data_IF_856806914319
#
_entry.id   IF_856806914319
#
_cell.length_a   1.000
_cell.length_b   1.000
_cell.length_c   1.000
_cell.angle_alpha   90.00
_cell.angle_beta   90.00
_cell.angle_gamma   90.00
#
_symmetry.space_group_name_H-M   'P 1'
#
loop_
_entity.id
_entity.type
_entity.pdbx_description
1 polymer ?
#
# COMPACT_ATOMS: atom_id res chain seq x y z
N UNK A 1 22.73 1.19 -43.70
CA UNK A 1 21.46 0.53 -43.66
C UNK A 1 21.74 -0.89 -43.24
N UNK A 2 22.63 -1.13 -44.33
CA UNK A 2 22.77 -3.13 -44.54
C UNK A 2 23.49 -3.60 -43.56
N UNK A 3 24.36 -2.22 -42.92
CA UNK A 3 25.84 -3.03 -42.23
C UNK A 3 25.01 -3.56 -40.62
N UNK A 4 23.91 -2.87 -40.36
CA UNK A 4 22.81 -2.79 -39.04
C UNK A 4 22.50 -4.24 -38.73
N UNK A 5 21.62 -4.97 -40.23
CA UNK A 5 20.73 -6.09 -40.33
C UNK A 5 21.90 -6.91 -40.11
N UNK A 6 23.18 -7.40 -40.98
CA UNK A 6 24.26 -8.11 -40.81
C UNK A 6 24.42 -8.44 -39.03
N UNK A 7 24.81 -7.55 -38.36
CA UNK A 7 25.20 -7.74 -36.60
C UNK A 7 23.62 -8.15 -35.98
N UNK A 8 22.64 -8.02 -36.57
CA UNK A 8 21.43 -8.48 -35.47
C UNK A 8 21.09 -10.28 -36.22
N UNK A 9 21.02 -10.57 -37.67
CA UNK A 9 21.85 -11.95 -38.13
C UNK A 9 22.15 -12.63 -36.80
N UNK A 10 23.67 -12.02 -36.83
CA UNK A 10 24.73 -13.24 -36.38
C UNK A 10 24.29 -13.39 -34.77
N UNK A 11 23.46 -12.43 -34.28
CA UNK A 11 23.10 -12.44 -32.74
C UNK A 11 22.08 -13.22 -32.56
N UNK A 12 21.20 -13.54 -34.06
CA UNK A 12 19.77 -14.54 -33.64
C UNK A 12 20.30 -15.76 -33.68
N UNK A 13 21.30 -16.35 -35.11
CA UNK A 13 22.30 -17.26 -34.99
C UNK A 13 22.72 -17.74 -33.36
N UNK A 14 23.55 -16.63 -32.93
CA UNK A 14 24.24 -16.93 -31.36
C UNK A 14 23.28 -17.26 -30.45
N UNK A 15 22.51 -16.74 -30.62
CA UNK A 15 21.50 -16.74 -29.54
C UNK A 15 20.52 -18.41 -30.04
N UNK A 16 20.23 -18.90 -31.15
CA UNK A 16 19.67 -20.11 -31.71
C UNK A 16 20.95 -21.07 -31.26
N UNK A 17 22.36 -20.78 -31.72
CA UNK A 17 22.82 -22.07 -31.15
C UNK A 17 23.20 -22.32 -29.99
N UNK A 18 23.23 -21.11 -29.08
CA UNK A 18 22.66 -21.24 -26.94
C UNK A 18 21.78 -22.35 -26.58
N UNK A 19 20.73 -21.94 -27.36
CA UNK A 19 18.94 -22.46 -27.44
C UNK A 19 19.39 -23.92 -27.48
N UNK A 20 19.65 -24.89 -28.68
CA UNK A 20 20.54 -25.95 -29.29
C UNK A 20 21.38 -26.47 -28.05
N UNK A 21 22.00 -25.36 -27.64
CA UNK A 21 23.23 -26.25 -26.84
C UNK A 21 22.26 -26.42 -25.27
N UNK A 22 21.69 -25.48 -25.14
CA UNK A 22 20.61 -25.23 -23.39
C UNK A 22 19.46 -26.86 -23.82
N UNK A 23 19.13 -26.54 -24.86
CA UNK A 23 18.31 -28.15 -25.30
C UNK A 23 18.98 -29.66 -25.18
N UNK A 24 20.47 -29.51 -25.91
CA UNK A 24 20.89 -30.94 -25.97
C UNK A 24 22.54 -31.03 -24.48
N UNK A 25 21.81 -29.96 -23.56
CA UNK A 25 22.50 -30.48 -21.84
C UNK A 25 21.47 -31.33 -21.26
N UNK A 26 20.27 -31.17 -21.64
CA UNK A 26 19.01 -31.41 -20.89
C UNK A 26 18.38 -32.92 -21.47
N UNK A 27 19.44 -33.90 -22.02
CA UNK A 27 18.86 -35.14 -22.30
C UNK A 27 20.12 -36.14 -21.84
N UNK A 28 20.39 -36.11 -20.10
CA UNK A 28 20.98 -36.94 -19.43
C UNK A 28 19.17 -37.44 -18.46
N UNK A 29 18.64 -38.54 -19.54
CA UNK A 29 18.11 -39.49 -18.70
C UNK A 29 18.59 -39.75 -17.00
N UNK A 30 17.81 -39.00 -15.99
CA UNK A 30 17.57 -39.81 -14.73
C UNK A 30 16.12 -40.11 -14.29
N UNK A 31 15.80 -41.21 -14.08
CA UNK A 31 14.76 -42.11 -13.99
C UNK A 31 13.49 -40.95 -12.99
N UNK A 32 12.47 -40.94 -13.52
CA UNK A 32 11.65 -40.24 -13.08
C UNK A 32 11.07 -41.88 -12.24
N UNK A 33 11.54 -42.34 -10.98
CA UNK A 33 10.97 -43.53 -10.35
C UNK A 33 11.91 -43.05 -9.08
N UNK A 34 10.65 -42.39 -7.90
CA UNK A 34 10.77 -42.89 -6.43
C UNK A 34 11.61 -41.57 -6.29
N UNK A 35 10.84 -40.41 -5.53
CA UNK A 35 11.07 -39.26 -4.65
C UNK A 35 10.56 -38.28 -4.36
N UNK A 36 8.79 -38.49 -4.44
CA UNK A 36 8.29 -37.61 -3.78
C UNK A 36 8.44 -37.69 -2.80
N UNK A 37 9.78 -36.15 -2.01
CA UNK A 37 9.57 -35.45 -1.16
C UNK A 37 8.25 -34.57 -0.95
N UNK A 38 7.49 -35.68 -0.25
CA UNK A 38 6.41 -34.61 0.04
C UNK A 38 6.28 -33.67 0.99
N UNK A 39 6.33 -32.19 0.75
CA UNK A 39 5.69 -31.44 1.81
C UNK A 39 4.86 -31.83 3.01
N UNK A 40 4.52 -31.92 4.00
CA UNK A 40 3.80 -33.13 4.78
C UNK A 40 2.59 -31.79 5.19
N UNK A 41 2.78 -30.75 4.46
CA UNK A 41 1.17 -29.73 4.79
C UNK A 41 0.38 -30.09 3.88
N UNK A 42 -0.50 -31.44 3.72
CA UNK A 42 -1.78 -31.79 3.49
C UNK A 42 -3.00 -30.74 3.10
N UNK A 43 -3.23 -29.87 2.71
CA UNK A 43 -3.91 -28.86 2.04
C UNK A 43 -4.65 -29.84 1.36
N UNK A 44 -6.00 -29.80 1.16
CA UNK A 44 -7.03 -30.81 0.33
C UNK A 44 -6.43 -29.66 -0.97
N UNK A 45 -6.36 -30.33 -2.17
CA UNK A 45 -5.82 -29.66 -3.01
C UNK A 45 -7.05 -29.65 -4.15
N UNK A 46 -7.99 -28.61 -4.16
CA UNK A 46 -8.98 -28.50 -5.34
C UNK A 46 -8.40 -28.34 -6.61
N UNK A 47 -9.60 -28.68 -7.59
CA UNK A 47 -9.28 -29.66 -8.83
C UNK A 47 -8.82 -28.15 -9.39
N UNK A 48 -9.09 -26.67 -9.52
CA UNK A 48 -8.73 -25.59 -10.03
C UNK A 48 -7.38 -25.02 -9.53
N UNK A 49 -6.87 -26.03 -8.57
CA UNK A 49 -5.65 -25.49 -7.85
C UNK A 49 -4.88 -26.27 -8.69
N UNK A 50 -5.43 -27.41 -9.07
CA UNK A 50 -4.40 -28.73 -9.56
C UNK A 50 -4.00 -28.35 -10.78
N UNK A 51 -2.59 -28.23 -11.03
CA UNK A 51 -2.08 -27.78 -12.20
C UNK A 51 -1.79 -28.60 -12.85
N UNK A 52 -2.96 -29.05 -13.54
CA UNK A 52 -3.65 -29.80 -14.79
C UNK A 52 -3.38 -29.84 -16.27
N UNK A 53 -2.48 -30.68 -16.60
CA UNK A 53 -2.39 -29.97 -18.22
C UNK A 53 -3.51 -29.78 -19.25
N UNK A 54 -5.07 -30.09 -18.29
CA UNK A 54 -6.32 -30.03 -19.05
C UNK A 54 -6.92 -28.84 -19.08
N UNK A 55 -6.19 -27.55 -18.39
CA UNK A 55 -6.74 -26.45 -18.02
C UNK A 55 -6.25 -25.56 -18.77
N UNK A 56 -6.04 -25.73 -20.38
CA UNK A 56 -4.82 -24.67 -21.30
C UNK A 56 -5.20 -23.16 -21.19
N UNK A 57 -6.55 -22.52 -20.56
CA UNK A 57 -6.68 -21.39 -20.94
C UNK A 57 -5.70 -20.74 -19.36
N UNK A 58 -5.72 -21.16 -17.71
CA UNK A 58 -4.67 -21.18 -17.20
C UNK A 58 -2.96 -20.95 -17.36
N UNK A 59 -3.03 -22.05 -18.04
CA UNK A 59 -1.25 -22.33 -18.52
C UNK A 59 -1.33 -21.06 -19.45
N UNK A 60 -2.22 -20.91 -20.63
CA UNK A 60 -1.93 -20.19 -21.83
C UNK A 60 -1.53 -18.45 -20.82
N UNK A 61 -2.39 -18.28 -19.97
CA UNK A 61 -2.42 -16.80 -19.45
C UNK A 61 -1.16 -16.65 -18.57
N UNK A 62 -1.07 -18.12 -18.18
CA UNK A 62 0.63 -17.92 -17.19
C UNK A 62 1.81 -17.84 -18.02
N UNK A 63 1.74 -18.22 -19.18
CA UNK A 63 3.10 -18.64 -20.11
C UNK A 63 3.00 -16.75 -20.64
N UNK A 64 1.61 -16.07 -21.09
CA UNK A 64 1.51 -15.26 -21.32
C UNK A 64 1.95 -14.13 -20.30
N UNK A 65 1.82 -14.40 -19.10
CA UNK A 65 2.94 -13.24 -17.85
C UNK A 65 4.24 -13.25 -17.99
N UNK A 66 4.58 -14.58 -18.43
CA UNK A 66 6.19 -14.63 -18.49
C UNK A 66 6.78 -13.93 -19.46
N UNK A 67 6.06 -14.26 -20.86
CA UNK A 67 6.69 -14.40 -22.22
C UNK A 67 6.35 -12.97 -22.97
N UNK A 68 5.34 -12.08 -21.88
CA UNK A 68 4.93 -10.70 -22.42
C UNK A 68 4.81 -9.95 -21.14
N UNK A 69 5.58 -9.93 -20.09
CA UNK A 69 6.15 -9.32 -18.87
C UNK A 69 5.94 -7.53 -19.19
N UNK A 70 6.51 -7.33 -20.29
CA UNK A 70 6.69 -6.21 -20.48
C UNK A 70 5.23 -5.55 -20.62
N UNK A 71 4.11 -6.46 -21.11
CA UNK A 71 3.05 -5.77 -21.45
C UNK A 71 2.32 -5.15 -19.82
N UNK A 72 3.10 -5.22 -19.34
CA UNK A 72 2.38 -4.17 -17.53
C UNK A 72 2.62 -2.76 -17.44
N UNK A 73 4.35 -2.64 -18.46
CA UNK A 73 4.45 -1.08 -18.98
C UNK A 73 3.11 -0.07 -19.41
N UNK A 74 2.67 -1.40 -20.81
CA UNK A 74 1.09 -0.27 -21.25
C UNK A 74 0.08 -0.39 -20.20
N UNK A 75 -0.17 -1.32 -19.35
CA UNK A 75 -1.08 -1.66 -18.53
C UNK A 75 -1.07 -0.31 -17.59
N UNK A 76 0.17 -0.33 -17.07
CA UNK A 76 0.33 1.18 -16.46
C UNK A 76 0.20 2.56 -17.13
N UNK A 77 0.88 2.36 -18.23
CA UNK A 77 0.55 3.70 -18.77
C UNK A 77 -0.95 4.01 -19.21
N UNK A 78 -1.79 2.77 -19.64
CA UNK A 78 -3.45 2.99 -19.86
C UNK A 78 -4.15 3.47 -18.69
N UNK A 79 -3.49 2.98 -17.52
CA UNK A 79 -4.22 3.05 -15.76
C UNK A 79 -3.56 4.78 -15.89
N UNK A 80 -2.75 5.20 -16.08
CA UNK A 80 -1.74 6.34 -15.81
C UNK A 80 -3.18 7.66 -16.38
N UNK A 81 -3.23 7.29 -18.42
CA UNK A 81 -4.01 8.06 -18.88
C UNK A 81 -5.56 7.95 -18.20
N UNK A 82 -5.91 6.88 -17.87
CA UNK A 82 -7.43 6.58 -17.44
C UNK A 82 -7.52 7.56 -16.12
N UNK A 83 -6.70 7.72 -15.14
CA UNK A 83 -6.98 8.48 -14.11
C UNK A 83 -6.77 9.79 -14.82
N UNK A 84 -6.28 10.34 -15.85
CA UNK A 84 -5.98 12.17 -15.96
C UNK A 84 -7.35 12.19 -16.99
N UNK A 85 -7.75 11.76 -18.06
CA UNK A 85 -9.12 11.52 -18.38
C UNK A 85 -10.01 11.30 -17.65
N UNK A 86 -10.44 10.10 -16.79
CA UNK A 86 -11.18 10.42 -15.42
C UNK A 86 -11.55 11.65 -14.61
N UNK A 87 -10.08 12.35 -14.31
CA UNK A 87 -10.26 13.49 -13.64
C UNK A 87 -11.14 14.55 -14.68
N UNK A 88 -10.77 14.51 -15.63
CA UNK A 88 -11.00 15.92 -16.23
C UNK A 88 -12.70 15.48 -16.59
N UNK A 89 -12.80 14.19 -17.21
CA UNK A 89 -14.54 13.62 -17.29
C UNK A 89 -15.50 14.02 -16.28
N UNK A 90 -14.52 13.97 -14.87
CA UNK A 90 -15.15 14.02 -13.82
C UNK A 90 -15.44 15.75 -13.19
N UNK A 91 -15.17 16.26 -13.79
CA UNK A 91 -14.47 17.76 -12.97
C UNK A 91 -16.30 18.44 -13.72
N UNK A 92 -17.05 17.95 -14.70
CA UNK A 92 -17.98 18.76 -14.20
C UNK A 92 -19.16 18.05 -14.24
N UNK A 93 -18.79 16.67 -13.44
CA UNK A 93 -20.11 15.27 -13.18
C UNK A 93 -20.28 15.83 -11.51
N UNK A 94 -21.72 15.55 -11.06
CA UNK A 94 -21.58 15.17 -9.63
C UNK A 94 -20.65 13.63 -9.13
N UNK A 95 -20.58 13.88 -7.67
CA UNK A 95 -20.28 12.69 -7.14
C UNK A 95 -21.00 11.45 -7.72
N UNK A 96 -20.40 10.01 -8.14
CA UNK A 96 -21.13 9.18 -7.98
C UNK A 96 -21.61 8.43 -6.70
N UNK A 97 -22.60 8.01 -6.23
CA UNK A 97 -22.66 7.22 -5.34
C UNK A 97 -22.74 5.71 -5.55
N UNK A 98 -21.33 4.97 -5.76
CA UNK A 98 -21.05 3.84 -5.99
C UNK A 98 -20.96 3.02 -4.70
N UNK A 99 -21.52 3.45 -3.39
CA UNK A 99 -21.02 2.49 -2.40
C UNK A 99 -21.39 1.15 -2.13
N UNK A 100 -22.20 0.68 -3.31
CA UNK A 100 -22.88 -0.98 -2.85
C UNK A 100 -21.27 -1.36 -3.29
N UNK A 101 -21.49 -1.14 -4.40
CA UNK A 101 -20.23 -1.50 -5.97
C UNK A 101 -18.52 -1.97 -5.00
N UNK A 102 -18.44 -0.30 -4.32
CA UNK A 102 -17.26 -0.70 -3.78
C UNK A 102 -17.72 -1.03 -2.45
N UNK A 103 -18.25 -1.85 -1.50
CA UNK A 103 -18.73 -2.45 -0.54
C UNK A 103 -18.33 -3.81 -1.17
N UNK A 104 -19.28 -4.72 -2.48
CA UNK A 104 -18.73 -5.94 -2.99
C UNK A 104 -17.71 -6.09 -3.65
N UNK A 105 -16.73 -4.84 -4.19
CA UNK A 105 -15.58 -5.34 -4.75
C UNK A 105 -14.46 -5.07 -3.49
N UNK A 106 -14.57 -4.24 -2.68
CA UNK A 106 -13.69 -4.49 -1.17
C UNK A 106 -14.18 -6.13 -0.65
N UNK A 107 -15.01 -6.65 -0.57
CA UNK A 107 -15.46 -8.12 0.29
C UNK A 107 -14.79 -8.69 -1.40
N UNK A 108 -14.65 -8.83 -2.43
CA UNK A 108 -14.32 -9.69 -3.03
C UNK A 108 -12.26 -9.80 -3.25
N UNK A 109 -12.26 -8.54 -3.25
CA UNK A 109 -10.49 -8.09 -2.45
C UNK A 109 -9.86 -8.82 -1.80
N UNK A 110 -11.03 -8.68 -0.25
CA UNK A 110 -10.62 -9.48 1.00
C UNK A 110 -10.73 -10.96 0.76
N UNK A 111 -11.92 -11.25 0.41
CA UNK A 111 -11.88 -12.88 0.59
C UNK A 111 -10.62 -13.16 -0.83
N UNK A 112 -10.76 -12.89 -1.56
CA UNK A 112 -9.34 -13.35 -2.28
C UNK A 112 -7.73 -13.56 -1.86
N UNK A 113 -7.47 -12.47 -1.17
CA UNK A 113 -6.50 -12.08 -0.31
C UNK A 113 -6.30 -13.05 0.71
N UNK A 114 -7.51 -13.41 1.48
CA UNK A 114 -7.93 -14.30 2.72
C UNK A 114 -7.86 -15.65 2.04
N UNK A 115 -8.27 -16.17 0.57
CA UNK A 115 -8.12 -17.15 0.59
C UNK A 115 -6.65 -17.94 -0.20
N UNK A 116 -5.98 -17.11 -0.51
CA UNK A 116 -4.57 -17.00 -0.89
C UNK A 116 -3.41 -16.78 0.27
N UNK A 117 -4.04 -16.01 0.97
CA UNK A 117 -3.36 -16.18 2.19
C UNK A 117 -3.49 -17.63 3.14
N UNK A 118 -4.62 -17.66 3.24
CA UNK A 118 -4.96 -19.85 3.74
C UNK A 118 -3.89 -20.71 2.82
N UNK A 119 -3.53 -19.98 1.89
CA UNK A 119 -2.81 -21.21 0.78
C UNK A 119 -1.51 -20.90 1.22
N UNK A 120 -0.59 -19.70 1.17
CA UNK A 120 0.51 -19.32 1.26
C UNK A 120 0.88 -19.21 2.45
N UNK A 121 0.76 -18.66 3.21
CA UNK A 121 1.00 -18.57 4.60
C UNK A 121 1.96 -20.02 5.55
N UNK A 122 0.95 -20.82 5.53
CA UNK A 122 1.38 -21.68 6.31
C UNK A 122 2.59 -22.81 5.32
N UNK A 123 2.85 -22.66 4.38
CA UNK A 123 3.61 -23.17 3.97
C UNK A 123 5.25 -22.52 3.87
N UNK A 124 5.20 -20.80 4.52
CA UNK A 124 5.60 -20.17 4.18
C UNK A 124 6.79 -20.29 5.92
N UNK A 125 5.62 -20.59 6.68
CA UNK A 125 5.78 -20.97 8.29
C UNK A 125 6.26 -22.44 8.13
N UNK A 126 5.70 -23.36 7.14
CA UNK A 126 6.46 -24.56 7.67
C UNK A 126 8.08 -24.60 7.07
N UNK A 127 8.32 -24.36 5.67
CA UNK A 127 9.70 -23.80 5.81
C UNK A 127 10.63 -23.12 6.61
N UNK A 128 10.12 -22.17 6.77
CA UNK A 128 10.59 -21.64 8.17
C UNK A 128 11.47 -22.53 9.33
N UNK A 129 10.07 -22.86 9.48
CA UNK A 129 10.43 -24.02 10.62
C UNK A 129 11.22 -24.88 10.54
N UNK A 130 11.32 -25.60 9.32
CA UNK A 130 11.72 -27.31 8.94
C UNK A 130 13.18 -26.85 8.07
N UNK A 131 13.14 -25.58 7.71
CA UNK A 131 14.44 -25.46 6.55
C UNK A 131 15.28 -24.37 7.24
N UNK A 132 14.74 -23.59 7.95
CA UNK A 132 14.98 -22.11 8.09
C UNK A 132 15.35 -20.74 7.08
N UNK A 133 15.86 -20.20 8.18
CA UNK A 133 15.30 -18.58 7.39
C UNK A 133 16.30 -18.39 5.45
N UNK A 134 17.51 -18.83 5.54
CA UNK A 134 18.08 -18.89 4.22
C UNK A 134 17.11 -20.02 3.01
N UNK A 135 17.17 -20.91 3.18
CA UNK A 135 16.18 -21.72 2.32
C UNK A 135 14.80 -20.98 2.15
N UNK A 136 14.23 -19.97 3.10
CA UNK A 136 12.68 -18.70 2.63
C UNK A 136 12.76 -18.30 1.58
N UNK A 137 13.94 -17.68 2.10
CA UNK A 137 14.66 -16.69 1.15
C UNK A 137 15.38 -17.04 -0.24
N UNK A 138 15.88 -18.16 -0.48
CA UNK A 138 16.99 -18.34 -1.45
C UNK A 138 16.49 -19.93 -2.36
N UNK A 139 15.28 -20.47 -1.91
CA UNK A 139 14.88 -21.52 -2.44
C UNK A 139 13.08 -20.98 -3.35
N UNK A 140 13.23 -21.23 -5.05
CA UNK A 140 12.03 -20.67 -5.15
C UNK A 140 10.83 -22.27 -5.28
N UNK A 141 11.14 -23.17 -4.62
CA UNK A 141 9.93 -24.34 -4.20
C UNK A 141 8.71 -23.82 -4.41
N UNK A 142 8.32 -22.72 -4.17
CA UNK A 142 6.90 -22.04 -3.90
C UNK A 142 6.34 -21.90 -5.30
N UNK A 143 7.19 -21.55 -6.59
CA UNK A 143 6.49 -21.48 -7.60
C UNK A 143 6.19 -22.69 -8.82
N UNK A 144 5.74 -23.79 -7.67
CA UNK A 144 4.94 -24.54 -8.22
C UNK A 144 3.80 -25.37 -6.85
N UNK A 145 2.72 -26.24 -7.81
CA UNK A 145 1.76 -26.93 -7.07
C UNK A 145 0.85 -25.99 -6.57
N UNK A 146 -0.25 -26.25 -6.13
CA UNK A 146 -0.77 -25.21 -4.85
C UNK A 146 -0.39 -23.35 -4.71
N UNK A 147 0.93 -23.11 -4.00
CA UNK A 147 1.61 -22.33 -3.88
C UNK A 147 1.57 -21.76 -4.96
N UNK A 148 2.48 -22.52 -5.61
CA UNK A 148 2.61 -21.42 -7.31
C UNK A 148 1.06 -21.06 -8.00
N UNK A 149 0.08 -21.52 -7.97
CA UNK A 149 -0.91 -21.38 -8.29
C UNK A 149 -1.73 -19.79 -8.31
N UNK A 150 -0.68 -20.05 -6.37
CA UNK A 150 -1.89 -18.69 -5.70
C UNK A 150 -0.87 -17.44 -5.76
N UNK A 151 0.76 -17.53 -5.90
CA UNK A 151 1.69 -16.75 -6.09
C UNK A 151 1.18 -16.01 -7.72
N UNK A 152 0.96 -16.87 -9.04
CA UNK A 152 0.21 -16.64 -10.21
C UNK A 152 -0.72 -15.27 -9.81
N UNK A 153 -1.74 -15.77 -9.16
CA UNK A 153 -2.58 -14.99 -8.73
C UNK A 153 -2.75 -14.07 -8.13
N UNK A 154 -1.49 -14.05 -7.46
CA UNK A 154 -1.32 -12.69 -6.60
C UNK A 154 -0.72 -11.82 -7.70
N UNK A 155 0.26 -12.08 -8.64
CA UNK A 155 0.95 -11.40 -9.42
C UNK A 155 -0.39 -10.78 -10.36
N UNK A 156 -1.30 -11.70 -11.08
CA UNK A 156 -2.22 -11.28 -12.01
C UNK A 156 -3.25 -10.21 -11.08
N UNK A 157 -3.54 -10.23 -9.50
CA UNK A 157 -4.27 -9.79 -8.69
C UNK A 157 -4.29 -8.01 -9.13
N UNK A 158 -3.13 -7.50 -9.05
CA UNK A 158 -2.35 -6.29 -9.51
C UNK A 158 -3.12 -5.53 -11.02
N UNK A 159 -3.68 -6.19 -11.86
CA UNK A 159 -4.53 -5.73 -12.75
C UNK A 159 -5.92 -5.37 -12.29
N UNK A 160 -6.68 -6.38 -11.29
CA UNK A 160 -8.09 -6.05 -10.88
C UNK A 160 -7.83 -4.46 -9.91
N UNK A 161 -6.62 -4.84 -8.92
CA UNK A 161 -6.57 -3.62 -8.31
C UNK A 161 -6.72 -2.17 -8.13
N UNK A 162 -6.35 -1.84 -9.89
CA UNK A 162 -6.38 -0.48 -10.70
C UNK A 162 -8.07 -0.30 -10.34
N UNK A 163 -8.94 -0.33 -10.52
CA UNK A 163 -10.41 -0.78 -10.04
C UNK A 163 -10.76 0.74 -9.03
N UNK A 164 -9.66 0.13 -7.87
CA UNK A 164 -9.67 1.15 -6.66
C UNK A 164 -9.72 2.59 -6.80
N UNK A 165 -8.76 3.19 -7.53
CA UNK A 165 -8.35 4.10 -8.21
C UNK A 165 -9.50 4.73 -8.56
N UNK A 166 -10.42 3.65 -10.06
CA UNK A 166 -11.74 3.84 -10.70
C UNK A 166 -12.70 4.88 -9.52
N UNK A 167 -12.70 3.88 -8.10
CA UNK A 167 -13.26 4.52 -7.43
C UNK A 167 -13.53 5.03 -7.14
N UNK A 168 -11.96 5.58 -6.54
CA UNK A 168 -11.99 6.96 -5.86
C UNK A 168 -12.22 8.28 -6.63
N UNK A 169 -11.42 7.96 -8.49
CA UNK A 169 -11.99 8.95 -9.37
C UNK A 169 -13.15 9.16 -9.63
N UNK A 170 -14.11 8.25 -9.72
CA UNK A 170 -15.74 8.54 -9.92
C UNK A 170 -16.25 9.33 -8.80
N UNK A 171 -15.47 8.76 -7.32
CA UNK A 171 -16.66 9.41 -6.34
C UNK A 171 -15.99 10.83 -5.94
N UNK A 172 -14.83 11.44 -6.59
CA UNK A 172 -14.30 12.78 -6.44
C UNK A 172 -13.24 12.82 -5.07
N UNK A 173 -13.52 11.58 -4.89
CA UNK A 173 -12.02 11.68 -3.38
C UNK A 173 -10.60 12.04 -4.09
N UNK A 174 -9.63 12.81 -2.99
CA UNK A 174 -8.47 12.94 -3.32
C UNK A 174 -7.72 11.73 -3.53
N UNK A 175 -6.97 11.80 -4.86
CA UNK A 175 -6.17 10.61 -5.59
C UNK A 175 -5.19 11.26 -4.78
N UNK A 176 -4.25 10.71 -3.93
CA UNK A 176 -2.67 10.27 -2.94
C UNK A 176 -1.65 10.05 -3.71
N UNK A 177 -0.81 10.52 -4.25
CA UNK A 177 0.52 10.20 -4.56
C UNK A 177 1.23 9.04 -4.45
N UNK A 178 0.85 8.48 -3.36
CA UNK A 178 1.41 6.89 -2.98
C UNK A 178 0.57 6.02 -3.46
N UNK A 179 -0.97 6.08 -3.54
CA UNK A 179 -1.41 5.15 -4.16
C UNK A 179 -0.99 5.14 -5.76
N UNK A 180 -1.57 5.99 -6.32
CA UNK A 180 -1.36 5.65 -7.91
C UNK A 180 0.06 5.66 -7.97
N UNK A 181 1.42 5.77 -7.62
CA UNK A 181 2.27 5.54 -7.71
C UNK A 181 2.81 3.89 -7.35
N UNK A 182 1.84 3.55 -5.90
CA UNK A 182 2.23 2.15 -6.08
C UNK A 182 1.14 1.00 -6.62
N UNK A 183 0.08 1.65 -6.89
CA UNK A 183 -0.47 0.53 -7.98
C UNK A 183 0.18 0.21 -9.08
N UNK A 184 0.59 1.51 -9.90
CA UNK A 184 1.54 1.17 -11.31
C UNK A 184 3.00 0.60 -10.87
N UNK A 185 4.02 0.58 -9.91
CA UNK A 185 4.65 0.48 -9.63
C UNK A 185 4.74 -1.56 -8.96
N UNK A 186 3.89 -1.79 -8.67
CA UNK A 186 3.59 -3.23 -7.97
C UNK A 186 3.06 -4.30 -9.15
N UNK A 187 2.33 -3.64 -9.88
CA UNK A 187 2.07 -4.04 -10.99
C UNK A 187 3.12 -4.28 -12.17
N UNK A 188 4.23 -3.39 -12.15
CA UNK A 188 4.90 -3.34 -13.23
C UNK A 188 6.15 -4.63 -12.42
N UNK A 189 6.26 -4.43 -11.15
CA UNK A 189 6.94 -4.97 -10.73
C UNK A 189 6.43 -6.87 -10.07
N UNK A 190 5.91 -6.86 -10.22
CA UNK A 190 5.19 -8.26 -10.02
C UNK A 190 4.84 -9.31 -11.21
N UNK A 191 5.04 -8.20 -12.17
CA UNK A 191 4.83 -9.17 -13.78
C UNK A 191 6.47 -9.06 -14.48
N UNK A 192 7.23 -8.50 -13.76
CA UNK A 192 8.65 -8.63 -13.84
C UNK A 192 9.80 -9.73 -13.44
N UNK A 193 9.15 -10.14 -11.64
CA UNK A 193 9.36 -10.54 -10.69
C UNK A 193 8.85 -11.89 -11.24
N UNK A 194 7.84 -12.63 -11.57
CA UNK A 194 7.19 -13.60 -11.92
C UNK A 194 8.19 -14.54 -12.88
N UNK A 195 8.07 -13.80 -14.09
CA UNK A 195 8.85 -14.33 -15.16
C UNK A 195 10.47 -14.88 -14.44
N UNK A 196 10.71 -14.40 -13.67
CA UNK A 196 12.40 -14.95 -13.27
C UNK A 196 12.20 -16.04 -11.77
N UNK A 197 10.55 -16.23 -11.95
CA UNK A 197 10.08 -17.65 -10.32
C UNK A 197 11.41 -17.00 -9.06
N UNK A 198 11.14 -15.76 -8.87
CA UNK A 198 12.21 -15.13 -7.79
C UNK A 198 11.69 -15.23 -6.76
N UNK A 199 12.61 -16.41 -6.07
CA UNK A 199 12.48 -17.15 -4.26
C UNK A 199 12.31 -16.15 -3.39
N UNK A 200 12.34 -14.97 -2.91
CA UNK A 200 12.18 -13.83 -2.68
C UNK A 200 10.80 -13.47 -2.53
N UNK A 201 9.62 -13.92 -3.74
CA UNK A 201 8.22 -13.77 -4.02
C UNK A 201 7.48 -14.10 -2.73
N UNK A 202 7.81 -15.17 -2.17
CA UNK A 202 7.19 -16.22 -1.31
C UNK A 202 6.59 -15.31 -0.27
N UNK A 203 7.81 -14.71 0.94
CA UNK A 203 8.06 -13.57 1.36
C UNK A 203 6.68 -13.00 0.90
N UNK A 204 7.06 -11.69 0.30
CA UNK A 204 6.35 -11.06 -0.49
C UNK A 204 4.73 -11.13 -0.82
N UNK A 205 4.40 -12.44 -1.08
CA UNK A 205 3.11 -13.06 -1.54
C UNK A 205 2.20 -13.10 -0.25
N UNK A 206 3.04 -13.88 0.76
CA UNK A 206 2.51 -14.02 2.02
C UNK A 206 1.91 -12.76 2.78
N UNK A 207 3.42 -11.82 3.26
CA UNK A 207 2.47 -10.92 3.97
C UNK A 207 1.77 -9.52 3.28
N UNK A 208 2.13 -9.74 2.20
CA UNK A 208 0.87 -8.97 1.08
C UNK A 208 -0.73 -9.63 1.00
N UNK A 209 -0.89 -10.46 0.86
CA UNK A 209 -1.97 -11.24 1.43
C UNK A 209 -2.93 -10.71 2.82
N UNK A 210 -2.02 -11.45 3.56
CA UNK A 210 -2.14 -10.95 4.87
C UNK A 210 -2.72 -9.85 5.67
N UNK A 211 -1.92 -8.67 4.82
CA UNK A 211 -2.12 -6.73 5.08
C UNK A 211 -3.40 -6.60 4.13
N UNK A 212 -3.19 -7.30 3.21
CA UNK A 212 -4.75 -7.15 1.88
C UNK A 212 -5.60 -7.23 2.51
N UNK A 213 -5.51 -8.66 2.87
CA UNK A 213 -7.11 -9.44 3.61
C UNK A 213 -6.97 -8.20 4.91
N UNK A 214 -6.94 -8.15 5.75
CA UNK A 214 -7.22 -6.72 6.82
C UNK A 214 -7.73 -5.55 5.96
N UNK A 215 -6.55 -4.76 5.48
CA UNK A 215 -7.32 -4.08 4.78
C UNK A 215 -8.16 -3.50 3.67
N UNK A 216 -9.05 -4.60 3.11
CA UNK A 216 -9.77 -4.58 2.35
C UNK A 216 -11.02 -4.92 3.29
N UNK A 217 -10.90 -6.38 3.93
CA UNK A 217 -11.96 -6.18 4.72
C UNK A 217 -12.25 -4.70 5.76
N UNK A 218 -11.45 -3.90 6.41
CA UNK A 218 -11.50 -2.72 6.63
C UNK A 218 -12.08 -1.49 5.78
N UNK A 219 -11.51 -1.74 4.29
CA UNK A 219 -12.68 -0.59 3.30
C UNK A 219 -13.88 -1.26 3.38
N UNK A 220 -14.35 -2.70 3.20
CA UNK A 220 -15.87 -3.31 2.85
C UNK A 220 -16.36 -2.87 4.18
N UNK A 221 -16.43 -3.29 5.28
CA UNK A 221 -16.99 -2.85 6.20
C UNK A 221 -17.08 -0.78 6.91
N UNK A 222 -15.86 -0.14 6.17
CA UNK A 222 -16.34 1.39 6.03
C UNK A 222 -17.04 1.30 4.86
N UNK A 223 -17.21 0.98 4.10
CA UNK A 223 -18.10 1.17 2.81
C UNK A 223 -19.70 0.75 3.49
N UNK A 224 -19.64 -0.47 4.27
CA UNK A 224 -21.15 -0.82 4.98
C UNK A 224 -21.59 0.45 6.28
N UNK A 225 -20.89 1.24 6.03
CA UNK A 225 -21.30 2.22 7.12
C UNK A 225 -21.45 1.87 8.63
N UNK A 226 -20.46 0.36 8.78
CA UNK A 226 -20.02 0.57 10.12
C UNK A 226 -18.89 1.48 10.66
N UNK A 227 -19.13 1.82 11.61
CA UNK A 227 -18.56 2.74 12.50
C UNK A 227 -17.39 2.44 13.21
N UNK A 228 -16.00 2.08 12.15
CA UNK A 228 -14.78 1.43 12.66
C UNK A 228 -14.15 2.16 13.47
N UNK A 229 -13.37 2.32 14.93
CA UNK A 229 -12.70 3.31 15.47
C UNK A 229 -11.47 3.59 14.44
N UNK A 230 -10.59 4.50 14.47
CA UNK A 230 -9.29 4.71 13.64
C UNK A 230 -8.37 4.03 14.73
N UNK A 231 -8.10 3.63 15.10
CA UNK A 231 -6.96 2.46 16.01
C UNK A 231 -6.83 1.52 15.04
N UNK A 232 -7.94 0.98 14.37
CA UNK A 232 -7.69 -0.13 13.65
C UNK A 232 -6.75 0.20 12.15
N UNK A 233 -7.97 1.80 11.42
CA UNK A 233 -7.10 2.08 10.28
C UNK A 233 -5.73 2.21 10.73
N UNK A 234 -5.10 3.04 12.04
CA UNK A 234 -3.32 3.36 12.57
C UNK A 234 -2.98 1.68 12.52
N UNK A 235 -3.38 0.92 12.74
CA UNK A 235 -2.85 -0.83 13.16
C UNK A 235 -2.59 -1.16 11.84
N UNK A 236 -3.41 -1.14 10.77
CA UNK A 236 -3.43 -1.65 9.01
C UNK A 236 -2.19 -0.79 9.11
N UNK A 237 -1.99 0.83 9.02
CA UNK A 237 -0.89 1.42 8.41
C UNK A 237 0.57 1.08 9.16
N UNK A 238 0.13 0.45 10.49
CA UNK A 238 1.63 -0.23 10.89
C UNK A 238 2.14 -1.46 10.35
N UNK A 239 0.95 -2.35 10.48
CA UNK A 239 0.99 -4.00 9.33
C UNK A 239 1.98 -3.35 8.06
N UNK A 240 0.98 -2.25 7.25
CA UNK A 240 1.68 -1.77 6.12
C UNK A 240 3.20 -1.87 6.67
N UNK A 241 3.66 -0.50 7.03
CA UNK A 241 4.97 -0.09 7.39
C UNK A 241 6.17 -1.07 7.68
N UNK A 242 5.38 -1.96 8.59
CA UNK A 242 6.37 -3.60 8.98
C UNK A 242 6.29 -4.58 7.94
N UNK A 243 5.35 -4.31 6.74
CA UNK A 243 5.63 -5.41 5.61
C UNK A 243 6.61 -4.90 4.75
N UNK A 244 6.79 -3.43 4.60
CA UNK A 244 8.06 -2.88 3.77
C UNK A 244 9.12 -3.10 4.72
N UNK A 245 9.85 -3.05 5.68
CA UNK A 245 10.58 -3.37 6.48
C UNK A 245 11.33 -4.86 6.67
N UNK A 246 9.89 -5.71 6.37
CA UNK A 246 10.47 -7.22 6.29
C UNK A 246 11.05 -7.11 4.89
N UNK A 247 10.49 -6.70 4.14
CA UNK A 247 10.67 -6.86 2.45
C UNK A 247 11.81 -6.19 2.34
N UNK A 248 12.44 -5.23 2.68
CA UNK A 248 13.90 -4.44 2.88
C UNK A 248 14.91 -5.53 2.79
N UNK A 249 14.64 -6.16 4.54
CA UNK A 249 15.53 -7.18 5.47
C UNK A 249 15.55 -8.10 4.44
N UNK A 250 14.43 -9.05 3.58
CA UNK A 250 14.73 -9.73 3.17
C UNK A 250 15.24 -9.87 1.44
N UNK A 251 15.05 -9.04 1.04
CA UNK A 251 16.05 -8.44 -0.05
C UNK A 251 17.78 -8.27 0.22
N UNK A 252 17.78 -7.68 1.42
CA UNK A 252 18.98 -7.33 2.23
C UNK A 252 19.95 -8.61 2.48
N UNK A 253 18.78 -9.49 2.94
CA UNK A 253 19.55 -10.77 3.50
C UNK A 253 19.79 -11.67 1.72
N UNK A 254 19.16 -11.74 0.89
CA UNK A 254 18.88 -12.52 -0.39
C UNK A 254 20.35 -11.99 -1.07
N UNK A 255 20.89 -10.67 -1.01
CA UNK A 255 21.89 -9.78 -1.66
C UNK A 255 23.01 -10.63 -0.53
N UNK A 256 22.90 -10.72 0.56
CA UNK A 256 24.16 -11.15 1.63
C UNK A 256 24.49 -12.37 1.05
N UNK A 257 23.65 -13.74 1.24
CA UNK A 257 23.68 -14.65 0.89
C UNK A 257 24.55 -15.08 -0.60
N UNK A 258 23.87 -13.96 -1.32
CA UNK A 258 25.18 -14.19 -3.02
C UNK A 258 26.43 -13.76 -2.92
N UNK A 259 26.47 -12.61 -2.37
CA UNK A 259 27.72 -11.93 -2.01
C UNK A 259 28.75 -12.80 -1.31
N UNK A 260 28.17 -13.62 -0.21
CA UNK A 260 29.23 -14.65 0.29
C UNK A 260 29.26 -15.95 0.14
N UNK A 261 28.68 -16.16 -1.55
CA UNK A 261 28.80 -16.96 -2.74
C UNK A 261 28.25 -17.87 -2.40
N UNK A 262 26.56 -18.07 -1.73
CA UNK A 262 25.93 -18.74 -1.90
C UNK A 262 24.87 -19.01 -2.59
N UNK A 263 24.56 -20.44 -2.80
CA UNK A 263 23.02 -20.47 -4.06
C UNK A 263 21.83 -19.56 -3.30
N UNK A 264 21.26 -18.71 -4.41
CA UNK A 264 20.05 -17.89 -4.08
C UNK A 264 19.43 -17.86 -5.54
N UNK A 265 18.41 -18.35 -5.81
CA UNK A 265 17.60 -18.06 -6.71
C UNK A 265 16.41 -17.27 -7.26
N UNK A 266 17.40 -16.10 -7.11
CA UNK A 266 16.96 -14.60 -7.34
C UNK A 266 17.89 -13.69 -8.30
N UNK A 267 17.60 -13.22 -9.07
CA UNK A 267 18.35 -12.36 -10.30
C UNK A 267 18.82 -11.67 -9.82
N UNK A 268 19.77 -11.10 -9.72
CA UNK A 268 20.68 -9.32 -9.79
C UNK A 268 19.86 -8.37 -9.55
N UNK A 269 18.81 -8.44 -11.31
CA UNK A 269 17.96 -7.61 -11.33
C UNK A 269 16.85 -7.01 -10.56
N UNK A 270 16.35 -8.33 -10.64
CA UNK A 270 15.49 -8.71 -9.23
C UNK A 270 15.43 -7.69 -8.04
N UNK A 271 16.47 -8.67 -7.07
CA UNK A 271 17.16 -8.12 -6.42
C UNK A 271 17.10 -6.46 -6.44
N UNK A 272 17.26 -5.71 -6.78
CA UNK A 272 17.72 -4.03 -7.37
C UNK A 272 16.74 -3.39 -7.64
N UNK A 273 15.80 -4.20 -8.17
CA UNK A 273 14.46 -3.68 -8.31
C UNK A 273 13.36 -3.21 -7.31
N UNK A 274 13.51 -4.64 -6.94
CA UNK A 274 12.78 -4.83 -5.44
C UNK A 274 13.24 -4.26 -4.79
N UNK A 275 14.42 -4.05 -4.00
CA UNK A 275 14.88 -3.09 -3.23
C UNK A 275 14.48 -1.78 -2.97
N UNK A 276 15.03 -1.01 -4.40
CA UNK A 276 14.40 0.28 -5.32
C UNK A 276 12.38 0.93 -4.40
N UNK A 277 11.65 -0.35 -5.26
CA UNK A 277 10.78 -0.46 -4.66
C UNK A 277 10.06 -0.34 -3.40
N UNK A 278 10.72 -1.02 -2.60
CA UNK A 278 10.46 -1.66 -1.20
C UNK A 278 11.12 -0.17 -0.02
N UNK A 279 12.46 0.71 -0.70
CA UNK A 279 12.73 1.53 -0.10
C UNK A 279 12.10 2.88 -0.52
N UNK A 280 11.48 2.77 -1.81
CA UNK A 280 10.67 4.22 -2.18
C UNK A 280 8.96 3.73 -1.27
N UNK A 281 8.55 3.05 -1.24
CA UNK A 281 7.36 2.37 -0.27
C UNK A 281 7.58 2.89 1.38
N UNK A 282 8.35 2.43 1.75
CA UNK A 282 8.88 2.55 2.70
C UNK A 282 8.75 4.24 3.28
N UNK A 283 9.85 4.65 2.81
CA UNK A 283 9.52 6.60 2.79
C UNK A 283 8.49 6.96 2.59
N UNK A 284 7.53 6.73 1.24
CA UNK A 284 5.92 7.23 0.80
C UNK A 284 5.33 6.48 2.47
N UNK A 285 5.53 5.90 2.96
CA UNK A 285 4.16 4.99 3.76
C UNK A 285 4.69 6.26 5.17
N UNK A 286 6.32 6.00 5.78
CA UNK A 286 6.80 6.61 6.49
C UNK A 286 6.04 7.94 6.81
N UNK A 287 6.09 8.85 5.58
CA UNK A 287 6.16 10.27 5.57
C UNK A 287 4.26 10.38 5.67
N UNK A 288 3.28 9.75 5.02
CA UNK A 288 2.04 9.13 5.41
C UNK A 288 1.84 9.18 6.82
N UNK A 289 2.71 8.27 7.65
CA UNK A 289 2.50 8.38 8.75
C UNK A 289 2.60 9.02 9.67
N UNK A 290 4.30 9.87 9.50
CA UNK A 290 4.12 11.21 10.06
C UNK A 290 3.08 12.27 10.27
N UNK A 291 2.70 12.55 8.52
CA UNK A 291 1.79 13.22 8.84
C UNK A 291 0.45 13.06 8.81
N UNK A 292 0.11 12.02 9.31
CA UNK A 292 -1.16 11.84 9.99
C UNK A 292 -1.86 12.54 11.53
N UNK A 293 -0.58 12.93 12.13
CA UNK A 293 -0.85 13.65 13.44
C UNK A 293 -0.55 12.48 14.77
N UNK A 294 -0.69 12.42 15.80
CA UNK A 294 -1.03 11.88 16.98
C UNK A 294 -2.47 12.34 17.38
N UNK A 295 -3.60 11.24 17.56
CA UNK A 295 -4.92 11.38 17.92
C UNK A 295 -5.14 11.78 19.47
N UNK A 296 -6.23 12.43 19.48
CA UNK A 296 -6.72 13.01 21.03
C UNK A 296 -7.88 11.86 21.29
N UNK A 297 -7.51 10.79 22.01
CA UNK A 297 -9.36 10.20 22.26
C UNK A 297 -9.21 10.34 24.02
N UNK A 298 -10.83 10.26 23.63
CA UNK A 298 -11.44 10.24 25.58
C UNK A 298 -10.70 9.49 25.96
N UNK A 299 -11.21 8.96 27.63
CA UNK A 299 -11.11 7.88 28.29
C UNK A 299 -12.31 7.94 28.72
N UNK A 300 -13.18 8.57 28.77
CA UNK A 300 -14.38 8.89 29.44
C UNK A 300 -15.49 9.44 28.40
N UNK A 301 -17.11 8.75 28.48
CA UNK A 301 -18.05 9.88 28.46
C UNK A 301 -17.98 11.04 28.70
N UNK A 302 -18.10 12.72 27.26
CA UNK A 302 -18.29 14.05 27.59
C UNK A 302 -19.44 14.08 27.07
N UNK A 303 -20.48 14.72 28.01
CA UNK A 303 -21.50 15.45 27.24
C UNK A 303 -21.44 16.52 26.78
N UNK A 304 -22.46 16.81 25.51
CA UNK A 304 -22.37 17.47 25.06
C UNK A 304 -22.34 19.26 25.78
N UNK A 305 -21.57 20.30 25.00
CA UNK A 305 -21.55 21.59 26.02
C UNK A 305 -20.11 21.13 27.01
N UNK A 306 -19.86 20.41 27.36
CA UNK A 306 -18.95 19.84 27.75
C UNK A 306 -17.58 20.91 27.38
N UNK A 307 -16.41 21.25 28.33
CA UNK A 307 -15.06 21.56 28.24
C UNK A 307 -14.59 20.46 28.39
N UNK A 308 -13.36 19.92 26.68
CA UNK A 308 -12.98 18.92 27.03
C UNK A 308 -11.85 19.19 27.67
N UNK A 309 -10.80 20.07 26.79
CA UNK A 309 -9.34 20.64 27.06
C UNK A 309 -9.34 21.96 27.05
N UNK A 310 -8.50 22.30 27.38
CA UNK A 310 -7.47 24.06 26.74
C UNK A 310 -6.52 24.40 25.88
N UNK A 311 -6.89 24.93 24.88
CA UNK A 311 -5.72 24.87 23.61
C UNK A 311 -4.84 26.66 24.21
N UNK A 312 -3.68 26.51 24.78
CA UNK A 312 -2.92 27.40 24.91
C UNK A 312 -1.30 27.34 25.02
N UNK A 313 -1.25 28.06 24.67
CA UNK A 313 0.53 27.98 24.33
C UNK A 313 1.33 29.32 24.22
N UNK A 314 2.50 29.27 23.56
CA UNK A 314 3.05 30.77 23.47
C UNK A 314 2.41 31.83 22.73
N UNK A 315 1.82 32.93 23.04
CA UNK A 315 1.15 34.04 23.05
C UNK A 315 2.17 34.94 22.03
N UNK A 316 1.33 35.16 20.72
CA UNK A 316 2.13 35.37 19.61
C UNK A 316 1.44 36.68 18.88
N UNK A 317 2.23 37.68 18.56
CA UNK A 317 1.33 39.06 17.83
C UNK A 317 1.60 38.91 16.48
N UNK A 318 0.73 39.37 15.03
CA UNK A 318 0.68 38.87 13.98
C UNK A 318 1.89 38.63 13.31
N UNK A 319 2.47 39.56 13.62
CA UNK A 319 4.41 39.72 13.10
C UNK A 319 4.87 38.45 13.17
N UNK A 320 5.01 38.39 14.97
CA UNK A 320 5.58 36.97 15.08
C UNK A 320 4.67 35.78 14.55
N UNK A 321 3.63 35.83 14.51
CA UNK A 321 2.91 34.71 13.99
C UNK A 321 3.32 34.28 12.79
N UNK A 322 3.52 35.29 11.85
CA UNK A 322 4.05 35.43 10.23
C UNK A 322 5.89 34.60 10.06
N UNK A 323 6.47 35.40 10.84
CA UNK A 323 7.93 34.88 11.12
C UNK A 323 8.27 33.58 11.37
N UNK A 324 7.28 32.48 12.25
CA UNK A 324 7.33 31.18 12.59
C UNK A 324 7.75 30.59 10.74
N UNK A 325 8.69 29.25 11.71
CA UNK A 325 8.61 28.62 10.77
C UNK A 325 7.66 27.46 10.67
N UNK A 326 7.56 26.96 11.37
CA UNK A 326 6.77 25.57 12.20
C UNK A 326 4.86 26.57 11.86
N UNK A 327 4.00 26.38 11.40
CA UNK A 327 2.86 26.90 11.68
C UNK A 327 1.63 25.59 12.03
N UNK A 328 2.32 24.64 11.98
CA UNK A 328 1.64 22.81 12.49
C UNK A 328 0.17 23.58 13.52
N UNK A 329 1.00 24.01 14.89
CA UNK A 329 0.10 24.33 15.91
C UNK A 329 -0.50 25.76 16.11
N UNK A 330 0.13 26.52 14.92
CA UNK A 330 -0.42 28.06 15.30
C UNK A 330 -1.63 28.16 15.29
N UNK A 331 -2.71 28.77 16.38
CA UNK A 331 -4.08 29.04 16.40
C UNK A 331 -3.69 30.20 16.50
N UNK A 332 -4.88 31.28 15.52
CA UNK A 332 -5.24 32.50 15.67
C UNK A 332 -6.34 32.41 16.36
N UNK A 333 -6.21 33.30 17.55
CA UNK A 333 -7.56 33.68 18.54
C UNK A 333 -8.58 35.03 18.02
N UNK A 334 -7.74 36.07 17.66
CA UNK A 334 -8.49 37.14 17.41
C UNK A 334 -7.93 38.14 16.43
N UNK A 335 -7.75 38.86 15.95
CA UNK A 335 -7.37 40.15 15.27
C UNK A 335 -5.79 40.04 15.21
N UNK A 336 -5.26 40.45 16.44
CA UNK A 336 -3.81 40.64 16.79
C UNK A 336 -3.11 39.22 17.70
N UNK A 337 -3.95 38.58 17.86
CA UNK A 337 -3.60 37.38 18.75
C UNK A 337 -3.68 35.85 18.73
N UNK A 338 -2.53 35.28 18.44
CA UNK A 338 -2.45 34.02 18.32
C UNK A 338 -1.87 33.07 19.43
N UNK A 339 -1.95 31.89 19.39
CA UNK A 339 -1.34 30.92 20.50
C UNK A 339 -0.70 29.73 19.82
N UNK A 340 0.52 29.53 19.83
CA UNK A 340 1.00 28.40 19.29
C UNK A 340 1.78 27.23 20.68
N UNK A 341 1.17 26.49 20.76
CA UNK A 341 1.98 25.25 21.71
C UNK A 341 2.86 24.31 21.21
N UNK A 342 3.45 24.34 20.00
CA UNK A 342 4.41 23.61 19.28
C UNK A 342 5.42 22.94 20.44
N UNK A 343 5.90 23.49 21.48
CA UNK A 343 6.70 23.14 22.45
C UNK A 343 6.90 22.57 23.72
N UNK A 344 5.21 22.39 23.62
CA UNK A 344 4.96 22.19 24.84
C UNK A 344 3.39 20.77 24.51
N UNK A 345 4.11 20.02 24.97
CA UNK A 345 3.76 18.24 24.31
C UNK A 345 2.19 18.38 25.69
N UNK A 346 2.66 18.92 27.03
CA UNK A 346 1.42 18.54 28.41
C UNK A 346 -0.18 19.31 27.64
N UNK A 347 -0.05 20.40 26.37
CA UNK A 347 -1.27 20.68 25.60
C UNK A 347 -2.27 19.47 24.91
N UNK A 348 -3.01 18.40 25.46
CA UNK A 348 -3.84 18.05 24.91
C UNK A 348 -4.56 18.42 23.54
N UNK A 349 -4.95 19.56 23.75
CA UNK A 349 -5.78 20.53 22.01
C UNK A 349 -5.27 20.52 21.19
N UNK A 350 -3.40 20.17 21.12
CA UNK A 350 -2.26 19.68 20.14
C UNK A 350 -2.68 18.85 19.23
N UNK A 351 -3.45 17.63 19.77
CA UNK A 351 -3.52 16.39 19.10
C UNK A 351 -4.62 16.22 18.33
N UNK A 352 -5.31 17.13 18.39
CA UNK A 352 -7.00 17.56 17.96
C UNK A 352 -6.85 17.48 16.61
N UNK A 353 -6.93 16.74 15.76
CA UNK A 353 -7.13 16.24 14.38
C UNK A 353 -8.27 16.87 14.11
N UNK A 354 -7.97 17.36 12.62
CA UNK A 354 -9.25 18.20 11.38
C UNK A 354 -9.38 16.61 10.72
N UNK A 355 -10.78 15.99 10.48
CA UNK A 355 -11.17 15.29 10.03
C UNK A 355 -11.38 15.08 8.49
N UNK A 356 -11.37 16.74 7.92
CA UNK A 356 -11.52 17.13 6.81
C UNK A 356 -13.05 16.94 6.20
N UNK A 357 -13.62 16.61 6.89
CA UNK A 357 -14.97 15.66 6.95
C UNK A 357 -16.37 16.82 8.19
N UNK A 358 -16.62 17.36 7.70
CA UNK A 358 -17.78 18.10 9.14
C UNK A 358 -18.53 17.60 9.95
N UNK A 359 -18.78 15.88 9.10
CA UNK A 359 -19.79 15.45 9.99
C UNK A 359 -18.71 14.46 10.70
N UNK A 360 -18.21 14.32 11.14
CA UNK A 360 -17.20 13.73 11.96
C UNK A 360 -16.25 14.54 13.22
N UNK A 361 -16.66 15.87 12.88
CA UNK A 361 -16.52 16.98 14.01
C UNK A 361 -16.94 16.83 15.13
N UNK A 362 -16.63 16.82 16.31
CA UNK A 362 -17.26 16.22 17.39
C UNK A 362 -16.81 17.40 18.61
N UNK A 363 -15.96 18.22 18.65
CA UNK A 363 -15.48 19.59 19.23
C UNK A 363 -15.62 21.09 18.48
N UNK A 364 -16.02 21.76 19.02
CA UNK A 364 -15.41 23.30 18.54
C UNK A 364 -14.45 23.83 19.41
N UNK A 365 -13.87 25.06 18.67
CA UNK A 365 -12.66 25.74 19.18
C UNK A 365 -13.52 27.16 19.63
N UNK A 366 -13.74 26.92 20.94
CA UNK A 366 -14.58 28.32 21.52
C UNK A 366 -13.18 28.95 21.84
N UNK A 367 -12.55 30.03 21.41
CA UNK A 367 -11.52 30.95 20.69
C UNK A 367 -11.91 32.28 21.82
N UNK A 368 -11.16 32.35 22.90
CA UNK A 368 -11.00 34.03 23.67
C UNK A 368 -9.83 34.84 23.71
N UNK A 369 -10.14 35.63 22.71
CA UNK A 369 -8.70 36.78 22.70
C UNK A 369 -8.37 36.84 23.77
N UNK A 370 -8.84 37.35 24.63
CA UNK A 370 -8.41 37.91 26.08
C UNK A 370 -8.12 37.28 26.71
N UNK A 371 -8.74 35.91 27.39
CA UNK A 371 -7.79 34.99 27.80
C UNK A 371 -6.71 34.16 27.75
N UNK A 372 -6.27 34.59 26.04
CA UNK A 372 -5.42 34.02 25.09
C UNK A 372 -5.17 32.86 25.10
N UNK A 373 -6.46 31.88 25.01
CA UNK A 373 -6.07 30.48 24.67
C UNK A 373 -7.99 30.13 24.22
N UNK A 374 -7.78 29.12 23.38
CA UNK A 374 -9.46 28.52 22.94
C UNK A 374 -9.46 27.05 23.80
N UNK A 375 -10.83 27.40 24.33
CA UNK A 375 -11.62 25.92 24.84
C UNK A 375 -12.29 25.21 24.17
N UNK A 376 -11.93 23.76 24.02
CA UNK A 376 -12.31 22.80 23.25
C UNK A 376 -13.73 22.25 23.87
N UNK A 377 -14.91 22.86 22.99
CA UNK A 377 -16.31 22.59 23.32
C UNK A 377 -16.73 21.52 23.00
N UNK A 378 -17.50 20.13 23.27
CA UNK A 378 -18.02 19.29 22.87
C UNK A 378 -19.38 19.85 22.09
N UNK A 379 -19.36 19.22 20.84
CA UNK A 379 -21.04 19.68 20.11
C UNK A 379 -22.42 18.86 20.01
N UNK A 380 -21.42 17.38 20.65
CA UNK A 380 -22.72 16.40 20.29
C UNK A 380 -21.86 15.64 21.68
N UNK A 381 -22.80 14.82 22.91
CA UNK A 381 -22.31 13.65 23.55
C UNK A 381 -21.12 12.70 22.69
N UNK A 382 -19.82 12.88 23.22
CA UNK A 382 -18.48 12.12 22.65
C UNK A 382 -18.63 10.71 23.45
N UNK A 383 -18.67 9.40 22.86
CA UNK A 383 -18.29 8.28 23.50
C UNK A 383 -17.27 7.86 24.43
N UNK A 384 -16.71 7.03 25.53
CA UNK A 384 -15.29 6.57 25.97
C UNK A 384 -14.58 6.05 24.42
N UNK A 385 -13.50 6.47 24.73
CA UNK A 385 -12.56 5.50 23.40
C UNK A 385 -12.80 6.75 21.89
N UNK A 386 -13.54 7.52 21.93
CA UNK A 386 -13.59 8.28 20.61
C UNK A 386 -12.99 9.48 20.79
N UNK A 387 -12.54 9.49 19.41
CA UNK A 387 -10.81 10.68 19.00
C UNK A 387 -11.90 11.69 18.90
N UNK A 388 -11.31 12.97 19.28
CA UNK A 388 -11.70 14.63 19.27
C UNK A 388 -10.85 14.90 18.25
N UNK A 389 -12.04 15.61 17.19
CA UNK A 389 -11.78 16.30 16.03
C UNK A 389 -12.44 17.27 16.30
N UNK A 390 -11.75 18.64 15.53
CA UNK A 390 -12.10 20.06 15.74
C UNK A 390 -11.88 20.44 13.58
N UNK A 391 -12.87 21.69 13.45
CA UNK A 391 -12.37 22.08 12.15
C UNK A 391 -10.98 23.02 12.59
N UNK A 392 -10.54 23.30 11.46
CA UNK A 392 -9.36 23.67 11.50
C UNK A 392 -9.44 24.85 10.68
N UNK A 393 -10.33 25.07 9.70
CA UNK A 393 -10.94 26.10 9.18
C UNK A 393 -10.47 25.98 7.92
N UNK A 394 -10.50 26.74 6.47
CA UNK A 394 -10.42 26.27 5.18
C UNK A 394 -8.65 26.87 4.78
N UNK A 395 -8.49 27.97 5.46
CA UNK A 395 -7.24 28.58 5.60
C UNK A 395 -6.04 28.38 6.15
N UNK A 396 -6.26 27.06 7.05
CA UNK A 396 -5.02 26.26 7.25
C UNK A 396 -4.83 25.40 6.79
N UNK A 397 -5.91 25.01 5.43
CA UNK A 397 -4.84 23.93 4.54
C UNK A 397 -4.88 24.66 3.18
N UNK A 398 -5.21 25.30 3.26
CA UNK A 398 -4.35 26.49 2.05
C UNK A 398 -3.34 27.25 2.11
N UNK A 399 -2.61 27.37 3.40
CA UNK A 399 -1.40 26.98 3.54
C UNK A 399 -0.72 26.42 3.74
N UNK A 400 -0.86 25.17 3.77
CA UNK A 400 -0.39 24.22 3.91
C UNK A 400 -0.51 23.18 1.96
N UNK A 401 -0.80 23.99 1.30
CA UNK A 401 -0.83 23.48 0.02
C UNK A 401 -0.18 24.54 -1.08
N UNK A 402 1.11 24.12 -1.37
CA UNK A 402 2.14 25.24 -1.84
C UNK A 402 1.62 25.89 -3.06
N UNK A 403 0.93 25.81 -4.18
CA UNK A 403 0.37 26.32 -5.17
C UNK A 403 -0.63 26.77 -5.20
N UNK A 404 -1.58 27.40 -4.28
CA UNK A 404 -2.55 28.32 -4.29
C UNK A 404 -2.55 29.36 -4.04
N UNK A 405 -1.38 29.69 -3.01
CA UNK A 405 -1.63 31.26 -2.59
C UNK A 405 -1.20 32.34 -3.90
N UNK A 406 -1.07 31.98 -4.72
CA UNK A 406 -0.30 33.07 -6.64
C UNK A 406 -1.97 32.90 -6.99
N UNK A 407 -3.25 32.50 -6.44
CA UNK A 407 -4.59 33.06 -7.41
C UNK A 407 -5.23 33.82 -6.69
N UNK A 408 -5.04 34.79 -5.62
CA UNK A 408 -6.07 35.57 -4.98
C UNK A 408 -6.06 36.81 -5.17
N UNK A 409 -7.10 37.23 -5.93
CA UNK A 409 -7.35 39.01 -6.11
C UNK A 409 -6.78 39.65 -5.04
N UNK A 410 -5.89 41.05 -4.79
CA UNK A 410 -5.45 41.76 -3.43
C UNK A 410 -7.34 42.44 -3.12
#
# INVERSE_FOLDING_TARGET
MVTIMSHISDYFEQFNSSLTAASQSSSQSLDVSSSTNKIPLTFYVFDFERYSDEMGTLRDLRTYMIQRWHNSFFFALAYLFLIYTGQIYMKNKPRFELRLWLAAWNTLLALFSIFGGMRVLPELIYVISRHGIKYSICNNSNAFGVVGFWTWAFCFSKLPELIDTVFIVLRKQQLIFLHWYHHASVLIYCWFSYQDYSSTGRWFCSLNYIVHGIMYSYYALRALKFRIPRWVSMVITMLQLTQMIIGCWVNLQAWQYKKNGEICQVTDENLKVSLIMYGTYFLLFAHFFLGAGFGLFTRMQIAKGSCVCIYKGKTLRTIDAIRLKDKSYLMRLGPQVYVDPCDDETILGRYINDPRNRLLQNVIFDKRPEEQCAYVIAKRDIAAGEEIFADYGRWYWLTKTPNRLEKLPT
#
